data_IF_086534221378
#
_entry.id   IF_086534221378
#
_cell.length_a   1.000
_cell.length_b   1.000
_cell.length_c   1.000
_cell.angle_alpha   90.00
_cell.angle_beta   90.00
_cell.angle_gamma   90.00
#
_symmetry.space_group_name_H-M   'P 1'
#
loop_
_entity.id
_entity.type
_entity.pdbx_description
1 polymer ?
#
# COMPACT_ATOMS: atom_id res chain seq x y z
N UNK A 1 -64.97 38.88 25.14
CA UNK A 1 -65.97 38.22 26.15
C UNK A 1 -64.28 38.08 26.91
N UNK A 2 -64.02 38.82 28.30
CA UNK A 2 -63.40 38.51 29.23
C UNK A 2 -61.76 38.53 29.19
N UNK A 3 -60.95 39.00 29.52
CA UNK A 3 -60.64 39.74 30.33
C UNK A 3 -60.76 39.31 31.86
N UNK A 4 -59.04 39.55 32.22
CA UNK A 4 -58.67 39.67 33.82
C UNK A 4 -57.12 40.04 33.47
N UNK A 5 -57.37 41.66 33.44
CA UNK A 5 -56.13 42.05 34.52
C UNK A 5 -56.12 41.98 35.67
N UNK A 6 -55.10 42.00 36.87
CA UNK A 6 -54.94 41.46 38.01
C UNK A 6 -53.51 41.12 38.51
N UNK A 7 -52.52 41.80 39.24
CA UNK A 7 -52.68 42.48 40.34
C UNK A 7 -51.02 42.64 40.00
N UNK A 8 -50.39 44.38 40.04
CA UNK A 8 -49.38 44.03 40.79
C UNK A 8 -49.14 44.22 42.30
N UNK A 9 -48.15 43.80 42.56
CA UNK A 9 -47.77 43.40 43.75
C UNK A 9 -45.86 43.79 43.55
N UNK A 10 -45.63 44.78 43.53
CA UNK A 10 -44.38 45.18 43.76
C UNK A 10 -43.66 45.24 45.10
N UNK A 11 -41.98 44.63 44.76
CA UNK A 11 -41.67 44.05 45.84
C UNK A 11 -40.88 45.35 46.59
N UNK A 12 -41.04 45.12 47.91
CA UNK A 12 -40.20 45.22 49.24
C UNK A 12 -38.54 45.90 48.75
N UNK A 13 -38.72 47.08 49.25
CA UNK A 13 -37.47 48.22 48.69
C UNK A 13 -36.38 46.92 49.94
N UNK A 14 -34.89 46.88 49.27
CA UNK A 14 -33.72 47.19 50.24
C UNK A 14 -32.74 47.71 49.83
N UNK A 15 -32.30 48.72 49.81
CA UNK A 15 -31.10 49.40 49.09
C UNK A 15 -29.61 48.77 49.21
N UNK A 16 -29.31 48.62 48.54
CA UNK A 16 -27.85 47.78 48.84
C UNK A 16 -26.76 48.57 47.64
N UNK A 17 -25.59 49.22 47.91
CA UNK A 17 -24.81 49.84 47.41
C UNK A 17 -24.01 49.91 45.92
N UNK A 18 -24.36 50.87 45.57
CA UNK A 18 -24.24 50.78 43.63
C UNK A 18 -22.80 50.49 43.97
N UNK A 19 -22.32 49.29 43.03
CA UNK A 19 -20.58 49.50 42.59
C UNK A 19 -20.32 50.48 41.46
N UNK A 20 -19.16 51.27 41.37
CA UNK A 20 -19.38 51.65 39.90
C UNK A 20 -19.60 51.31 38.59
N UNK A 21 -19.37 49.93 38.43
CA UNK A 21 -19.89 49.34 37.50
C UNK A 21 -20.99 48.74 36.98
N UNK A 22 -22.53 49.89 38.14
CA UNK A 22 -23.57 49.42 37.58
C UNK A 22 -24.23 47.68 37.68
N UNK A 23 -23.80 46.91 38.50
CA UNK A 23 -24.30 46.01 39.13
C UNK A 23 -23.88 45.21 40.60
N UNK A 24 -24.95 44.89 40.63
CA UNK A 24 -25.54 44.56 42.01
C UNK A 24 -24.48 43.15 42.28
N UNK A 25 -24.04 42.57 43.49
CA UNK A 25 -23.53 41.37 44.10
C UNK A 25 -24.80 40.86 44.64
N UNK A 26 -25.19 39.87 44.02
CA UNK A 26 -26.12 39.12 44.44
C UNK A 26 -26.25 38.12 46.18
N UNK A 27 -26.76 38.53 46.53
CA UNK A 27 -26.83 38.20 48.30
C UNK A 27 -26.79 36.40 48.60
N UNK A 28 -26.58 35.79 47.33
CA UNK A 28 -27.04 34.37 47.27
C UNK A 28 -26.28 33.90 45.87
N UNK A 29 -25.26 32.93 45.80
CA UNK A 29 -24.33 32.28 44.53
C UNK A 29 -25.50 31.28 44.38
N UNK A 30 -26.38 31.15 44.78
CA UNK A 30 -27.15 29.54 45.01
C UNK A 30 -27.44 29.32 43.31
N UNK A 31 -27.67 30.52 42.27
CA UNK A 31 -28.48 30.44 40.77
C UNK A 31 -26.90 30.46 40.31
N UNK A 32 -25.82 31.07 40.67
CA UNK A 32 -24.55 31.34 40.16
C UNK A 32 -23.74 30.15 39.20
N UNK A 33 -23.42 30.42 38.19
CA UNK A 33 -22.41 29.29 37.81
C UNK A 33 -20.72 29.59 37.56
N UNK A 34 -20.04 29.72 38.41
CA UNK A 34 -18.71 30.29 38.41
C UNK A 34 -17.90 29.94 37.22
N UNK A 35 -17.63 30.39 36.28
CA UNK A 35 -16.39 29.76 35.31
C UNK A 35 -15.23 30.21 35.74
N UNK A 36 -13.81 29.47 35.59
CA UNK A 36 -12.77 30.18 35.10
C UNK A 36 -12.47 30.73 33.91
N UNK A 37 -11.51 31.98 33.68
CA UNK A 37 -11.43 32.77 32.57
C UNK A 37 -11.59 31.77 31.43
N UNK A 38 -10.38 30.53 31.31
CA UNK A 38 -10.07 29.70 30.32
C UNK A 38 -11.64 29.11 29.64
N UNK A 39 -12.57 28.70 30.81
CA UNK A 39 -14.09 28.06 30.70
C UNK A 39 -14.47 28.76 30.22
N UNK A 40 -14.83 30.16 31.14
CA UNK A 40 -15.57 31.26 29.98
C UNK A 40 -15.64 31.47 28.50
N UNK A 41 -14.11 31.34 28.44
CA UNK A 41 -14.01 32.20 26.99
C UNK A 41 -14.12 30.83 25.99
N UNK A 42 -13.63 29.87 26.38
CA UNK A 42 -14.11 28.07 25.63
C UNK A 42 -15.46 27.84 26.01
N UNK A 43 -16.52 28.32 26.56
CA UNK A 43 -17.75 28.49 26.26
C UNK A 43 -18.12 29.22 25.27
N UNK A 44 -17.75 30.23 25.19
CA UNK A 44 -18.24 31.57 24.14
C UNK A 44 -17.48 30.73 23.22
N UNK A 45 -16.39 30.34 22.66
CA UNK A 45 -15.99 29.95 21.54
C UNK A 45 -16.93 28.88 21.26
N UNK A 46 -17.66 27.85 21.79
CA UNK A 46 -17.93 27.16 21.40
C UNK A 46 -20.22 26.91 21.18
N UNK A 47 -20.24 28.50 21.82
CA UNK A 47 -21.31 29.14 21.92
C UNK A 47 -21.32 29.76 20.08
N UNK A 48 -20.45 30.05 19.66
CA UNK A 48 -20.34 30.70 18.41
C UNK A 48 -20.41 29.35 17.09
N UNK A 49 -19.36 28.70 17.72
CA UNK A 49 -19.73 27.33 16.70
C UNK A 49 -20.44 27.28 16.61
N UNK A 50 -21.85 26.83 17.51
CA UNK A 50 -23.08 26.13 17.77
C UNK A 50 -23.51 27.01 16.79
N UNK A 51 -23.88 28.52 16.46
CA UNK A 51 -24.80 29.42 16.27
C UNK A 51 -24.21 29.22 14.81
N UNK A 52 -22.71 29.27 14.24
CA UNK A 52 -21.93 28.81 12.82
C UNK A 52 -22.90 27.62 12.22
N UNK A 53 -22.89 26.64 13.27
CA UNK A 53 -23.15 25.32 12.88
C UNK A 53 -25.03 25.10 12.70
N UNK A 54 -25.41 25.79 13.17
CA UNK A 54 -27.04 25.87 13.00
C UNK A 54 -27.65 27.16 11.55
N UNK A 55 -26.56 28.30 11.69
CA UNK A 55 -27.17 28.43 10.46
C UNK A 55 -26.39 28.00 8.99
N UNK A 56 -25.44 26.82 8.70
CA UNK A 56 -25.12 26.15 7.99
C UNK A 56 -26.12 24.71 7.69
N UNK A 57 -26.31 24.41 8.60
CA UNK A 57 -27.87 23.47 9.06
C UNK A 57 -28.97 23.85 8.49
N UNK A 58 -29.53 25.14 8.95
CA UNK A 58 -30.50 25.72 8.22
C UNK A 58 -30.74 26.45 6.83
N UNK A 59 -29.38 26.22 6.15
CA UNK A 59 -29.06 26.95 5.19
C UNK A 59 -29.33 25.11 4.36
N UNK A 60 -28.31 24.33 4.76
CA UNK A 60 -28.10 23.15 4.05
C UNK A 60 -30.03 22.17 3.64
N UNK A 61 -30.79 22.11 5.46
CA UNK A 61 -32.20 22.31 5.09
C UNK A 61 -32.79 22.49 4.00
N UNK A 62 -32.85 23.72 4.21
CA UNK A 62 -33.48 24.61 3.15
C UNK A 62 -33.22 24.52 1.16
N UNK A 63 -31.92 24.54 1.10
CA UNK A 63 -31.05 23.58 -0.19
C UNK A 63 -32.04 22.18 -0.51
N UNK A 64 -31.99 21.18 0.44
CA UNK A 64 -32.48 20.13 0.45
C UNK A 64 -33.89 20.19 -0.34
N UNK A 65 -34.71 20.76 1.00
CA UNK A 65 -36.15 21.42 0.77
C UNK A 65 -36.48 21.85 -0.75
N UNK A 66 -35.99 22.26 -1.40
CA UNK A 66 -35.97 23.24 -2.82
C UNK A 66 -35.81 22.00 -3.47
N UNK A 67 -34.44 21.48 -3.78
CA UNK A 67 -33.94 19.84 -4.37
C UNK A 67 -35.11 19.13 -4.20
N UNK A 68 -35.89 18.45 -3.26
CA UNK A 68 -36.65 17.66 -3.07
C UNK A 68 -38.20 18.28 -3.90
N UNK A 69 -38.50 19.44 -3.16
CA UNK A 69 -39.60 19.86 -4.13
C UNK A 69 -39.53 19.54 -5.61
N UNK A 70 -37.96 20.07 -6.17
CA UNK A 70 -37.98 20.15 -7.82
C UNK A 70 -38.00 18.66 -8.20
N UNK A 71 -37.42 17.35 -7.64
CA UNK A 71 -37.00 16.33 -8.07
C UNK A 71 -38.59 15.64 -8.28
N UNK A 72 -39.38 16.54 -7.05
CA UNK A 72 -40.84 16.23 -6.86
C UNK A 72 -42.22 16.37 -7.86
N UNK A 73 -41.26 17.47 -9.01
CA UNK A 73 -42.39 17.86 -9.82
C UNK A 73 -41.62 17.32 -11.12
N UNK A 74 -40.38 16.95 -11.27
CA UNK A 74 -39.78 16.80 -12.24
C UNK A 74 -40.01 15.14 -12.25
N UNK A 75 -40.71 14.33 -11.14
CA UNK A 75 -41.10 12.86 -11.73
C UNK A 75 -42.48 12.93 -12.05
N UNK A 76 -43.25 14.03 -11.59
CA UNK A 76 -44.44 13.93 -11.55
C UNK A 76 -44.80 14.48 -13.52
N UNK A 77 -44.08 15.12 -13.76
CA UNK A 77 -43.87 15.96 -15.27
C UNK A 77 -43.54 14.50 -16.16
N UNK A 78 -42.56 13.53 -15.74
CA UNK A 78 -41.87 12.51 -16.15
C UNK A 78 -42.79 11.51 -16.50
N UNK A 79 -44.19 10.84 -15.38
CA UNK A 79 -44.80 9.99 -15.22
C UNK A 79 -45.78 10.47 -16.14
N UNK A 80 -46.09 11.99 -16.17
CA UNK A 80 -47.06 12.50 -17.46
C UNK A 80 -46.72 11.94 -18.63
N UNK A 81 -45.34 12.17 -19.33
CA UNK A 81 -44.88 12.01 -20.11
C UNK A 81 -44.57 10.75 -20.96
N UNK A 82 -44.43 9.75 -19.60
CA UNK A 82 -44.28 8.44 -19.92
C UNK A 82 -46.01 7.82 -19.93
N UNK A 83 -46.67 8.44 -19.67
CA UNK A 83 -48.17 8.09 -19.27
C UNK A 83 -48.68 8.36 -21.09
N UNK A 84 -48.17 9.38 -21.69
CA UNK A 84 -48.56 9.84 -23.05
C UNK A 84 -48.12 8.88 -23.94
N UNK A 85 -47.21 8.51 -23.81
CA UNK A 85 -45.54 7.95 -24.37
C UNK A 85 -46.19 6.06 -24.82
N UNK A 86 -46.95 5.88 -23.47
CA UNK A 86 -47.33 4.34 -22.86
C UNK A 86 -48.57 4.70 -24.04
N UNK A 87 -49.48 5.87 -23.77
CA UNK A 87 -50.85 5.44 -24.69
C UNK A 87 -50.45 5.63 -26.31
N UNK A 88 -49.69 6.27 -26.80
CA UNK A 88 -49.26 6.50 -28.62
C UNK A 88 -48.71 5.39 -28.47
N UNK A 89 -47.85 4.55 -28.21
CA UNK A 89 -47.50 3.28 -28.08
C UNK A 89 -48.50 1.96 -28.44
N UNK A 90 -49.41 1.74 -27.35
CA UNK A 90 -50.31 1.22 -27.28
C UNK A 90 -51.28 1.12 -28.28
N UNK A 91 -51.84 2.89 -28.48
CA UNK A 91 -52.44 3.02 -29.87
C UNK A 91 -51.83 2.42 -30.99
N UNK A 92 -50.75 2.63 -31.45
CA UNK A 92 -49.86 1.78 -32.13
C UNK A 92 -49.40 1.07 -32.64
N UNK A 93 -49.64 -0.18 -31.52
CA UNK A 93 -49.42 -1.26 -31.11
C UNK A 93 -50.64 -2.09 -31.79
N UNK A 94 -52.07 -1.40 -31.30
CA UNK A 94 -53.46 -1.81 -31.79
C UNK A 94 -53.96 -1.48 -33.17
N UNK A 95 -53.23 -0.40 -33.93
CA UNK A 95 -53.54 -0.01 -35.30
C UNK A 95 -53.16 -1.09 -36.18
N UNK A 96 -51.29 -0.99 -35.68
CA UNK A 96 -50.83 -2.28 -36.63
C UNK A 96 -50.71 -4.35 -36.35
N UNK A 97 -51.08 -4.20 -34.90
CA UNK A 97 -50.87 -5.52 -34.71
C UNK A 97 -52.73 -6.15 -34.35
N UNK A 98 -53.41 -5.48 -33.99
CA UNK A 98 -54.43 -5.50 -33.40
C UNK A 98 -55.32 -6.30 -32.23
N UNK A 99 -53.35 -6.36 -31.58
CA UNK A 99 -53.74 -6.44 -30.37
C UNK A 99 -52.64 -5.65 -29.46
N UNK A 100 -52.40 -5.58 -28.49
CA UNK A 100 -50.89 -5.39 -27.39
C UNK A 100 -49.90 -6.60 -27.62
N UNK A 101 -49.12 -6.33 -28.31
CA UNK A 101 -47.66 -7.28 -28.01
C UNK A 101 -47.32 -7.43 -26.67
N UNK A 102 -46.83 -8.20 -25.56
CA UNK A 102 -46.52 -8.35 -24.73
C UNK A 102 -44.63 -9.12 -24.81
N UNK A 103 -43.74 -7.92 -25.19
CA UNK A 103 -42.39 -8.38 -26.11
C UNK A 103 -41.77 -9.07 -24.81
N UNK A 104 -41.90 -8.87 -23.32
CA UNK A 104 -41.02 -9.64 -22.16
C UNK A 104 -41.64 -11.74 -22.56
N UNK A 105 -42.70 -11.90 -23.43
CA UNK A 105 -42.64 -13.35 -23.69
C UNK A 105 -42.26 -13.45 -24.87
N UNK A 106 -41.45 -12.59 -25.80
CA UNK A 106 -41.01 -12.92 -26.81
C UNK A 106 -39.47 -12.90 -26.47
N UNK A 107 -38.78 -12.11 -25.76
CA UNK A 107 -37.51 -11.76 -25.01
C UNK A 107 -37.34 -13.92 -24.53
N UNK A 108 -38.20 -13.91 -23.92
CA UNK A 108 -38.19 -15.19 -22.96
C UNK A 108 -38.20 -16.82 -24.24
N UNK A 109 -38.86 -16.35 -25.41
CA UNK A 109 -38.59 -17.32 -26.50
C UNK A 109 -37.07 -17.26 -27.57
N UNK A 110 -36.56 -16.81 -26.87
CA UNK A 110 -35.38 -17.05 -27.32
C UNK A 110 -33.81 -15.56 -27.45
N UNK A 111 -32.91 -16.02 -26.25
CA UNK A 111 -32.05 -15.50 -25.87
C UNK A 111 -31.46 -15.45 -27.09
N UNK A 112 -31.12 -13.45 -26.96
CA UNK A 112 -30.34 -13.44 -28.57
C UNK A 112 -29.19 -14.28 -28.82
N UNK A 113 -28.87 -14.56 -30.08
CA UNK A 113 -27.57 -15.80 -30.16
C UNK A 113 -26.12 -14.51 -29.71
N UNK A 114 -26.23 -13.80 -29.66
CA UNK A 114 -25.49 -12.67 -28.88
C UNK A 114 -25.37 -12.82 -27.33
N UNK A 115 -26.39 -12.65 -26.51
CA UNK A 115 -26.28 -13.16 -25.94
C UNK A 115 -25.17 -14.83 -25.24
N UNK A 116 -25.86 -15.64 -25.95
CA UNK A 116 -25.46 -17.14 -26.19
C UNK A 116 -23.85 -17.29 -26.08
N UNK A 117 -23.40 -15.98 -27.28
CA UNK A 117 -22.23 -15.93 -27.40
C UNK A 117 -20.79 -15.47 -26.47
N UNK A 118 -21.95 -14.57 -26.06
CA UNK A 118 -21.40 -13.87 -24.87
C UNK A 118 -21.03 -14.45 -23.23
N UNK A 119 -21.83 -15.25 -23.26
CA UNK A 119 -22.01 -16.37 -22.04
C UNK A 119 -21.13 -17.72 -22.57
N UNK A 120 -21.39 -18.21 -23.30
CA UNK A 120 -19.53 -18.82 -24.24
C UNK A 120 -18.63 -18.41 -23.79
N UNK A 121 -18.20 -16.91 -24.12
CA UNK A 121 -16.54 -16.49 -24.35
C UNK A 121 -16.35 -16.40 -22.67
N UNK A 122 -17.61 -15.99 -21.40
CA UNK A 122 -17.21 -16.28 -20.65
C UNK A 122 -16.89 -16.74 -19.46
N UNK A 123 -18.03 -18.05 -19.98
CA UNK A 123 -17.56 -19.60 -19.27
C UNK A 123 -15.77 -20.06 -19.89
N UNK A 124 -15.24 -19.57 -21.01
CA UNK A 124 -14.46 -20.03 -21.90
C UNK A 124 -13.05 -19.48 -20.92
N UNK A 125 -13.56 -17.92 -20.42
CA UNK A 125 -12.40 -17.19 -19.92
C UNK A 125 -12.62 -17.23 -18.41
N UNK A 126 -13.78 -17.74 -17.64
CA UNK A 126 -13.66 -18.42 -16.84
C UNK A 126 -12.66 -19.54 -16.01
N UNK A 127 -12.91 -20.35 -17.27
CA UNK A 127 -12.14 -21.78 -17.02
C UNK A 127 -10.41 -21.87 -17.53
N UNK A 128 -10.26 -20.51 -18.15
CA UNK A 128 -9.23 -20.10 -18.07
C UNK A 128 -8.31 -19.46 -16.70
N UNK A 129 -9.09 -18.50 -16.90
CA UNK A 129 -8.77 -17.46 -15.44
C UNK A 129 -8.55 -19.11 -13.86
N UNK A 130 -9.07 -19.86 -13.81
CA UNK A 130 -9.61 -21.10 -12.88
C UNK A 130 -8.35 -21.60 -13.23
N UNK A 131 -7.61 -22.37 -14.29
CA UNK A 131 -6.61 -23.08 -14.69
C UNK A 131 -4.91 -21.86 -14.26
N UNK A 132 -5.41 -20.86 -14.81
CA UNK A 132 -4.36 -20.02 -14.06
C UNK A 132 -3.85 -19.99 -12.76
N UNK A 133 -4.87 -19.80 -12.04
CA UNK A 133 -4.88 -19.89 -10.35
C UNK A 133 -4.21 -20.71 -9.89
N UNK A 134 -4.68 -22.18 -10.40
CA UNK A 134 -4.48 -23.64 -10.48
C UNK A 134 -2.99 -23.90 -10.36
N UNK A 135 -2.50 -23.26 -11.79
CA UNK A 135 -1.16 -23.19 -11.83
C UNK A 135 -0.12 -22.26 -10.86
N UNK A 136 -0.83 -20.98 -10.60
CA UNK A 136 -0.01 -20.22 -9.63
C UNK A 136 0.26 -20.32 -8.47
N UNK A 137 -0.78 -21.39 -7.88
CA UNK A 137 -1.02 -21.73 -6.76
C UNK A 137 -0.10 -22.95 -6.78
N UNK A 138 0.08 -23.92 -7.70
CA UNK A 138 1.10 -24.77 -7.51
C UNK A 138 2.57 -24.47 -7.68
N UNK A 139 2.38 -23.22 -8.21
CA UNK A 139 4.32 -23.10 -8.39
C UNK A 139 4.13 -22.27 -7.01
N UNK A 140 3.53 -21.61 -6.20
CA UNK A 140 3.56 -20.98 -4.94
C UNK A 140 3.82 -21.96 -3.60
N UNK A 141 3.13 -23.55 -4.02
CA UNK A 141 3.35 -24.82 -3.41
C UNK A 141 4.77 -25.09 -3.11
N UNK A 142 5.29 -25.11 -4.56
CA UNK A 142 6.19 -25.58 -4.93
C UNK A 142 7.56 -24.88 -4.17
N UNK A 143 7.23 -24.10 -4.90
CA UNK A 143 8.88 -22.31 -4.26
C UNK A 143 8.90 -22.31 -2.76
N UNK A 144 7.24 -22.31 -1.99
CA UNK A 144 7.57 -22.65 -0.67
C UNK A 144 8.06 -24.11 -0.14
N UNK A 145 7.68 -25.19 -0.82
CA UNK A 145 8.75 -26.58 -0.02
C UNK A 145 9.96 -25.86 -0.07
N UNK A 146 10.25 -25.89 -1.53
CA UNK A 146 12.01 -25.37 -2.06
C UNK A 146 12.64 -24.83 -1.16
N UNK A 147 12.08 -23.65 -0.74
CA UNK A 147 12.52 -22.75 0.53
C UNK A 147 12.36 -23.29 1.55
N UNK A 148 11.38 -23.78 2.47
CA UNK A 148 11.61 -24.48 3.64
C UNK A 148 12.52 -25.41 3.76
N UNK A 149 13.03 -26.31 2.72
CA UNK A 149 13.78 -27.43 2.45
C UNK A 149 15.33 -26.38 2.89
N UNK A 150 15.62 -25.66 1.57
CA UNK A 150 16.61 -24.22 1.59
C UNK A 150 17.17 -24.10 3.22
N UNK A 151 15.86 -23.70 4.25
CA UNK A 151 16.01 -22.70 5.57
C UNK A 151 16.25 -23.89 6.62
N UNK A 152 15.84 -25.19 6.28
CA UNK A 152 16.36 -26.54 6.84
C UNK A 152 17.64 -27.25 7.09
N UNK A 153 18.11 -26.80 5.08
CA UNK A 153 19.70 -27.40 5.07
C UNK A 153 20.65 -26.51 6.11
N UNK A 154 20.25 -24.89 5.69
CA UNK A 154 21.12 -23.75 6.02
C UNK A 154 20.68 -23.77 7.85
N UNK A 155 19.80 -24.20 8.28
CA UNK A 155 19.69 -24.62 10.19
C UNK A 155 20.88 -25.58 10.41
N UNK A 156 21.05 -26.75 9.26
CA UNK A 156 21.68 -27.71 9.72
C UNK A 156 23.49 -27.32 9.57
N UNK A 157 23.68 -26.53 8.75
CA UNK A 157 24.99 -26.13 8.32
C UNK A 157 25.10 -25.31 9.42
N UNK A 158 24.33 -24.34 9.85
CA UNK A 158 24.66 -23.63 10.79
C UNK A 158 24.75 -24.06 12.27
N UNK A 159 24.04 -25.49 12.66
CA UNK A 159 24.15 -25.88 13.35
C UNK A 159 26.10 -26.81 13.56
N UNK A 160 25.75 -27.51 12.53
CA UNK A 160 27.37 -28.41 11.93
C UNK A 160 28.50 -27.50 12.35
N UNK A 161 28.42 -25.81 11.80
CA UNK A 161 29.61 -24.97 12.14
C UNK A 161 29.47 -24.68 13.54
N UNK A 162 28.56 -24.69 14.27
CA UNK A 162 28.54 -24.42 15.43
C UNK A 162 28.98 -25.31 16.24
N UNK A 163 28.67 -26.98 15.86
CA UNK A 163 29.56 -27.83 16.36
C UNK A 163 30.87 -28.04 16.48
N UNK A 164 31.01 -27.50 15.32
CA UNK A 164 33.26 -27.65 14.45
C UNK A 164 33.37 -26.43 15.25
N UNK A 165 32.87 -25.46 15.70
CA UNK A 165 33.68 -24.45 16.18
C UNK A 165 34.19 -24.31 17.55
N UNK A 166 33.32 -25.13 18.52
CA UNK A 166 33.48 -25.60 19.69
C UNK A 166 34.19 -26.92 19.54
N UNK A 167 34.39 -27.65 18.75
CA UNK A 167 35.12 -28.45 18.71
C UNK A 167 36.64 -28.07 18.35
N UNK A 168 36.90 -26.85 17.68
CA UNK A 168 37.99 -26.01 17.22
C UNK A 168 38.51 -25.13 18.42
N UNK A 169 37.08 -24.51 19.22
CA UNK A 169 37.69 -23.70 20.54
C UNK A 169 38.26 -25.01 21.33
N UNK A 170 37.77 -26.29 21.89
CA UNK A 170 38.60 -26.73 23.02
C UNK A 170 39.10 -27.70 22.34
N UNK A 171 39.71 -27.84 21.33
CA UNK A 171 41.09 -28.37 20.97
C UNK A 171 42.20 -27.00 21.38
N UNK A 172 41.85 -25.79 20.34
CA UNK A 172 42.43 -24.69 20.87
C UNK A 172 43.08 -24.69 22.08
N UNK A 173 42.10 -24.75 23.10
CA UNK A 173 42.04 -24.24 24.81
C UNK A 173 43.19 -25.45 25.00
N UNK A 174 42.86 -26.42 24.61
CA UNK A 174 44.04 -27.78 24.90
C UNK A 174 45.29 -27.81 24.13
N UNK A 175 45.18 -26.83 22.99
CA UNK A 175 47.14 -26.97 22.12
C UNK A 175 47.58 -25.52 23.02
N UNK A 176 46.60 -24.58 23.52
CA UNK A 176 47.40 -23.34 23.74
C UNK A 176 47.62 -23.97 25.38
N UNK A 177 46.74 -24.94 25.99
CA UNK A 177 47.15 -25.57 26.99
C UNK A 177 48.67 -26.21 27.27
N UNK A 178 48.92 -26.81 26.04
CA UNK A 178 50.13 -27.92 25.81
C UNK A 178 50.95 -26.92 25.56
N UNK A 179 50.77 -26.08 24.59
CA UNK A 179 51.91 -25.07 24.48
C UNK A 179 52.62 -24.36 25.03
N UNK A 180 51.53 -23.44 26.06
CA UNK A 180 52.00 -22.81 27.25
C UNK A 180 52.93 -23.48 28.29
N UNK A 181 52.45 -24.81 27.66
CA UNK A 181 53.48 -26.15 28.88
C UNK A 181 54.51 -26.49 28.55
N UNK A 182 54.81 -26.43 26.91
CA UNK A 182 56.10 -26.60 26.29
C UNK A 182 57.21 -25.34 25.70
N UNK A 183 56.60 -24.57 25.32
CA UNK A 183 57.39 -23.88 25.12
C UNK A 183 57.30 -21.88 25.61
N UNK A 184 57.39 -22.57 26.96
CA UNK A 184 57.87 -21.31 27.92
C UNK A 184 58.82 -20.48 27.19
N UNK A 185 60.36 -20.87 26.78
CA UNK A 185 61.59 -19.87 26.59
C UNK A 185 61.89 -20.23 25.14
N UNK A 186 61.32 -20.59 24.39
CA UNK A 186 62.31 -21.32 22.93
C UNK A 186 61.77 -20.45 21.71
N UNK A 187 62.38 -19.33 21.52
CA UNK A 187 63.02 -19.06 20.08
C UNK A 187 62.04 -17.61 19.65
N UNK A 188 62.28 -16.26 19.87
CA UNK A 188 61.46 -15.33 19.55
C UNK A 188 62.51 -14.90 17.95
N UNK A 189 63.57 -15.66 17.58
CA UNK A 189 64.09 -14.97 16.77
C UNK A 189 63.80 -16.10 15.66
N UNK A 190 63.38 -16.94 15.54
CA UNK A 190 62.73 -17.78 14.55
C UNK A 190 61.33 -17.63 14.18
N UNK A 191 60.86 -17.11 15.05
CA UNK A 191 59.26 -16.33 14.86
C UNK A 191 59.40 -14.87 14.31
N UNK A 192 60.43 -14.00 14.47
CA UNK A 192 60.71 -13.00 13.27
C UNK A 192 61.01 -13.05 12.35
N UNK A 193 61.79 -13.90 11.94
CA UNK A 193 62.23 -14.52 10.93
C UNK A 193 61.23 -14.51 9.81
N UNK A 194 60.08 -15.89 10.22
CA UNK A 194 59.15 -16.40 9.94
C UNK A 194 58.20 -15.14 8.99
N UNK A 195 58.06 -14.14 10.24
CA UNK A 195 57.07 -12.77 10.35
C UNK A 195 57.32 -12.18 9.28
N UNK A 196 58.66 -11.79 8.99
CA UNK A 196 59.33 -10.98 8.10
C UNK A 196 59.57 -11.64 6.76
N UNK A 197 59.60 -13.13 6.80
CA UNK A 197 59.42 -13.69 5.16
C UNK A 197 57.79 -14.37 4.56
N UNK A 198 56.52 -13.59 5.79
CA UNK A 198 55.37 -13.75 5.62
C UNK A 198 55.34 -11.70 4.76
N UNK A 199 55.82 -11.16 5.48
CA UNK A 199 55.90 -9.83 4.82
C UNK A 199 55.99 -9.63 3.43
N UNK A 200 57.16 -10.35 2.96
CA UNK A 200 58.04 -10.18 1.85
C UNK A 200 56.58 -10.64 1.13
N UNK A 201 56.27 -12.61 1.21
CA UNK A 201 55.17 -12.60 0.42
C UNK A 201 54.16 -12.01 0.50
N UNK A 202 53.51 -11.29 0.93
CA UNK A 202 52.21 -10.69 1.80
C UNK A 202 52.76 -9.83 0.30
N UNK A 203 53.75 -8.60 0.42
CA UNK A 203 54.21 -7.54 -0.96
C UNK A 203 54.13 -8.06 -2.08
N UNK A 204 54.99 -9.45 -2.04
CA UNK A 204 54.69 -9.90 -3.63
C UNK A 204 53.69 -10.36 -4.20
N UNK A 205 53.23 -10.82 -3.54
CA UNK A 205 51.73 -11.17 -4.02
C UNK A 205 50.66 -10.09 -4.32
N UNK A 206 51.01 -8.80 -3.24
CA UNK A 206 49.54 -7.56 -3.90
C UNK A 206 50.44 -6.87 -5.33
N UNK A 207 51.93 -6.66 -5.76
CA UNK A 207 52.39 -6.20 -6.88
C UNK A 207 51.95 -7.32 -8.12
N UNK A 208 52.10 -8.81 -7.54
CA UNK A 208 51.36 -9.74 -8.78
C UNK A 208 49.93 -9.68 -9.00
N UNK A 209 48.73 -8.91 -8.06
CA UNK A 209 47.42 -8.92 -8.21
C UNK A 209 47.62 -7.77 -8.84
N UNK A 210 48.42 -6.37 -8.16
CA UNK A 210 48.59 -4.87 -9.14
C UNK A 210 48.62 -5.46 -10.59
N UNK A 211 49.68 -7.02 -11.27
CA UNK A 211 50.24 -7.01 -12.02
C UNK A 211 49.20 -7.96 -13.07
N UNK A 212 47.88 -8.38 -12.49
CA UNK A 212 46.96 -9.35 -12.74
C UNK A 212 45.71 -8.05 -13.29
N UNK A 213 45.45 -7.05 -12.38
CA UNK A 213 44.82 -6.15 -12.95
C UNK A 213 44.81 -5.51 -14.21
N UNK A 214 46.17 -4.57 -14.05
CA UNK A 214 46.66 -4.28 -14.93
C UNK A 214 46.99 -5.10 -16.47
N UNK A 215 47.12 -6.60 -16.54
CA UNK A 215 47.00 -7.54 -17.35
C UNK A 215 45.49 -7.60 -18.21
N UNK A 216 44.28 -8.06 -16.89
CA UNK A 216 42.99 -7.57 -17.10
C UNK A 216 42.21 -6.16 -17.91
N UNK A 217 42.89 -4.75 -17.50
CA UNK A 217 42.20 -4.09 -18.37
C UNK A 217 43.02 -4.34 -19.41
N UNK A 218 43.82 -4.33 -19.74
CA UNK A 218 44.42 -4.40 -21.42
C UNK A 218 44.23 -5.96 -22.04
N UNK A 219 44.02 -7.15 -21.62
CA UNK A 219 42.75 -7.95 -21.86
C UNK A 219 41.71 -7.21 -22.57
N UNK A 220 40.95 -6.49 -21.94
CA UNK A 220 39.62 -5.96 -21.59
C UNK A 220 39.56 -5.08 -22.72
N UNK A 221 40.82 -4.24 -23.09
CA UNK A 221 41.72 -3.17 -23.86
C UNK A 221 41.62 -3.82 -25.25
N UNK A 222 42.07 -4.95 -25.80
CA UNK A 222 42.32 -5.84 -26.79
C UNK A 222 41.24 -6.50 -26.95
N UNK A 223 40.19 -6.72 -26.14
CA UNK A 223 38.67 -7.72 -26.41
C UNK A 223 38.21 -6.38 -26.88
N UNK A 224 38.23 -4.99 -26.49
CA UNK A 224 37.44 -3.89 -27.23
C UNK A 224 37.76 -3.48 -28.79
N UNK A 225 39.01 -3.52 -28.88
CA UNK A 225 39.48 -3.32 -29.87
C UNK A 225 40.02 -4.59 -30.97
N UNK A 226 39.97 -5.53 -30.80
CA UNK A 226 40.20 -6.77 -31.19
C UNK A 226 38.88 -7.45 -32.09
N UNK A 227 37.74 -6.89 -31.99
CA UNK A 227 36.94 -7.97 -33.10
C UNK A 227 36.71 -7.81 -34.32
N UNK A 228 38.13 -7.29 -35.01
CA UNK A 228 38.59 -6.73 -36.58
C UNK A 228 39.50 -6.45 -36.99
N UNK A 229 40.84 -7.60 -36.76
CA UNK A 229 42.09 -7.56 -36.60
C UNK A 229 42.56 -9.06 -37.87
N UNK A 230 41.68 -9.71 -37.84
CA UNK A 230 41.71 -10.69 -38.72
C UNK A 230 40.97 -10.72 -40.01
N UNK A 231 40.17 -10.08 -40.18
CA UNK A 231 39.08 -9.79 -41.56
C UNK A 231 40.06 -9.31 -42.90
N UNK A 232 41.20 -9.55 -43.41
CA UNK A 232 42.22 -8.89 -44.56
C UNK A 232 43.02 -9.74 -44.78
N UNK A 233 42.62 -11.55 -44.88
CA UNK A 233 43.58 -12.51 -45.85
C UNK A 233 42.94 -13.30 -46.01
N UNK A 234 41.88 -12.96 -46.86
CA UNK A 234 41.24 -14.08 -48.01
C UNK A 234 41.21 -13.45 -49.25
N UNK A 235 42.42 -13.25 -49.22
CA UNK A 235 42.39 -13.11 -51.34
C UNK A 235 43.74 -13.73 -51.35
N UNK A 236 43.57 -14.85 -52.56
CA UNK A 236 45.06 -15.57 -52.95
C UNK A 236 45.59 -16.39 -52.44
N UNK A 237 45.19 -17.34 -51.84
CA UNK A 237 45.95 -18.85 -51.73
C UNK A 237 45.26 -19.85 -52.59
N UNK A 238 45.61 -19.96 -53.78
CA UNK A 238 44.79 -21.33 -54.75
C UNK A 238 45.18 -22.68 -53.96
N UNK A 239 44.51 -23.09 -53.98
CA UNK A 239 44.23 -24.51 -53.92
C UNK A 239 45.41 -25.82 -53.44
N UNK A 240 45.28 -26.91 -52.76
CA UNK A 240 46.10 -28.07 -52.05
C UNK A 240 45.92 -28.82 -53.26
N UNK A 241 46.91 -29.72 -53.49
CA UNK A 241 47.34 -31.04 -54.11
C UNK A 241 48.54 -31.45 -54.26
N UNK A 242 49.11 -32.22 -52.61
CA UNK A 242 49.47 -33.42 -52.61
C UNK A 242 49.60 -34.43 -53.52
N UNK A 243 50.94 -34.52 -53.85
CA UNK A 243 51.21 -35.55 -54.24
C UNK A 243 51.27 -36.89 -53.32
N UNK A 244 50.59 -38.12 -53.52
CA UNK A 244 50.89 -39.47 -53.09
C UNK A 244 49.32 -39.74 -52.44
#
# INVERSE_FOLDING_TARGET
MEGVEDEEGEQIEHPEEIDWRGCYLPDSLKDSVLFTRSQLLSLINRKRELDEERVNLDKAFNEYKRDHNQKKKEIKENEKVRSERMKEYNERQMLRFGNLVELDNLEVSGSSAVVLDLQNKFHKTEKKCIHMVEEADGELEKTQRDLTNSIKNNTNLLNLIRQLGEEQLDLNKKLDSTNKAIFVDENDEVKKNIMEEKEKLKKLLEIQAKEIETLKTEINLYKKKGGHIYTKVTTNRRVANLNQ
#
